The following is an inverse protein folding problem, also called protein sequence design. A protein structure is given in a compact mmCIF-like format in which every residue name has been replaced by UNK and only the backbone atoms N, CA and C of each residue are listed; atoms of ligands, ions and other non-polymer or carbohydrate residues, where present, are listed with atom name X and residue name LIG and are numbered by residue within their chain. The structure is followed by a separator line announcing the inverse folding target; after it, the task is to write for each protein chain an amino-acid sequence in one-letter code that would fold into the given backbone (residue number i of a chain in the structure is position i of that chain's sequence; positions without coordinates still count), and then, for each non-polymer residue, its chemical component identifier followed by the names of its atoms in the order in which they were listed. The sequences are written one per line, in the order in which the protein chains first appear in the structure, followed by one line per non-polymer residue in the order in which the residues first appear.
data_IF_273103145704
#
_entry.id   IF_273103145704
#
_cell.length_a   1.000
_cell.length_b   1.000
_cell.length_c   1.000
_cell.angle_alpha   90.00
_cell.angle_beta   90.00
_cell.angle_gamma   90.00
#
_symmetry.space_group_name_H-M   'P 1'
#
loop_
_entity.id
_entity.type
_entity.pdbx_description
1 polymer ?
#
# COMPACT_ATOMS: atom_id res chain seq x y z
N UNK A 1 -7.03 4.48 4.10
CA UNK A 1 -7.45 5.12 2.97
C UNK A 1 -6.90 4.81 1.76
N UNK A 2 -5.21 4.29 1.95
CA UNK A 2 -4.68 4.32 0.29
C UNK A 2 -5.35 2.56 0.01
N UNK A 3 -5.32 1.53 0.49
CA UNK A 3 -6.03 0.10 0.23
C UNK A 3 -7.23 0.73 -1.22
N UNK A 4 -7.86 1.28 -0.55
CA UNK A 4 -9.50 1.12 -1.25
C UNK A 4 -9.16 1.60 -2.43
N UNK A 5 -8.07 2.43 -2.83
CA UNK A 5 -7.79 3.37 -3.71
C UNK A 5 -7.14 2.76 -4.91
N UNK A 6 -6.23 1.86 -4.06
CA UNK A 6 -5.00 1.13 -5.21
C UNK A 6 -6.01 -0.16 -5.28
N UNK A 7 -6.91 -0.49 -4.54
CA UNK A 7 -7.60 -1.68 -4.75
C UNK A 7 -8.46 -1.42 -6.09
N UNK A 8 -9.15 -0.38 -6.15
CA UNK A 8 -9.71 0.43 -7.46
C UNK A 8 -9.32 0.42 -8.85
N UNK A 9 -8.24 1.00 -8.62
CA UNK A 9 -7.21 0.86 -9.35
C UNK A 9 -7.06 0.20 -9.97
N UNK A 10 -6.25 -1.00 -9.43
CA UNK A 10 -5.92 -2.36 -10.06
C UNK A 10 -7.10 -2.94 -10.87
N UNK A 11 -8.40 -3.18 -10.09
CA UNK A 11 -9.66 -3.62 -10.41
C UNK A 11 -9.87 -2.83 -11.98
N UNK A 12 -9.69 -2.02 -11.54
CA UNK A 12 -10.20 -1.22 -13.31
C UNK A 12 -8.89 -1.40 -14.44
N UNK A 13 -7.74 -1.16 -13.93
CA UNK A 13 -6.93 -1.60 -14.89
C UNK A 13 -6.71 -3.53 -15.45
N UNK A 14 -7.00 -4.35 -14.44
CA UNK A 14 -7.28 -5.39 -14.43
C UNK A 14 -8.66 -5.94 -15.75
N UNK A 15 -10.14 -5.45 -15.52
CA UNK A 15 -11.38 -5.30 -16.09
C UNK A 15 -11.48 -4.26 -17.24
N UNK A 16 -10.94 -2.94 -17.11
CA UNK A 16 -11.14 -2.53 -18.05
C UNK A 16 -10.31 -2.32 -19.36
N UNK A 17 -10.84 -1.89 -20.36
CA UNK A 17 -10.09 -1.24 -21.39
C UNK A 17 -9.59 0.26 -21.18
N UNK A 18 -8.76 0.67 -22.23
CA UNK A 18 -8.57 2.10 -22.13
C UNK A 18 -9.14 3.30 -21.46
N UNK A 19 -10.53 2.98 -21.84
CA UNK A 19 -11.86 4.13 -21.45
C UNK A 19 -11.25 4.56 -19.99
N UNK A 20 -10.60 3.72 -19.37
CA UNK A 20 -10.30 3.76 -17.52
C UNK A 20 -9.20 4.27 -17.13
N UNK A 21 -8.22 4.93 -18.32
CA UNK A 21 -6.88 4.80 -17.78
C UNK A 21 -6.42 6.20 -16.96
N UNK A 22 -7.46 7.31 -17.25
CA UNK A 22 -7.44 8.46 -16.37
C UNK A 22 -8.18 8.25 -14.78
N UNK A 23 -9.04 7.21 -14.50
CA UNK A 23 -9.66 7.23 -13.50
C UNK A 23 -8.28 6.04 -12.68
N UNK A 24 -7.84 5.53 -13.39
CA UNK A 24 -6.79 4.30 -12.75
C UNK A 24 -5.55 5.44 -12.36
N UNK A 25 -5.33 6.25 -13.30
CA UNK A 25 -4.20 7.53 -12.64
C UNK A 25 -4.52 8.08 -10.95
N UNK A 26 -6.02 8.99 -11.91
CA UNK A 26 -6.22 9.61 -10.26
C UNK A 26 -6.23 8.64 -8.88
N UNK A 27 -6.81 7.42 -9.16
CA UNK A 27 -6.35 6.45 -8.11
C UNK A 27 -5.37 5.94 -7.45
N UNK A 28 -4.21 6.13 -8.28
CA UNK A 28 -2.85 5.59 -8.21
C UNK A 28 -1.94 6.94 -7.27
N UNK A 29 -2.63 7.96 -7.99
CA UNK A 29 -2.10 9.05 -6.88
C UNK A 29 -2.76 9.08 -6.03
N UNK A 30 -4.00 9.74 -5.87
CA UNK A 30 -5.07 9.25 -4.70
C UNK A 30 -4.61 8.19 -3.31
N UNK A 31 -4.57 7.17 -3.83
CA UNK A 31 -3.51 6.42 -3.21
C UNK A 31 -2.22 6.91 -2.20
N UNK A 32 -1.24 6.88 -3.42
CA UNK A 32 0.40 7.61 -2.91
C UNK A 32 0.31 8.52 -2.00
N UNK A 33 -0.67 9.57 -2.42
CA UNK A 33 -0.47 11.17 -1.33
C UNK A 33 -1.32 10.77 -0.05
N UNK A 34 -2.30 9.48 0.25
CA UNK A 34 -2.60 9.30 1.60
C UNK A 34 -2.04 8.44 2.20
N UNK A 35 -0.89 7.83 1.56
CA UNK A 35 0.23 7.21 2.66
C UNK A 35 1.09 7.64 2.54
N UNK A 36 1.31 9.02 2.31
CA UNK A 36 2.20 9.48 2.88
C UNK A 36 2.38 10.01 3.75
N UNK A 37 1.27 10.58 5.14
CA UNK A 37 1.40 10.78 6.48
C UNK A 37 1.17 9.42 7.11
N UNK A 38 0.29 8.25 6.42
CA UNK A 38 0.20 6.92 7.32
C UNK A 38 2.03 6.37 7.09
N UNK A 39 2.78 6.04 6.27
CA UNK A 39 3.93 6.10 6.37
C UNK A 39 5.09 6.74 7.32
N UNK A 40 4.96 8.26 7.70
CA UNK A 40 4.97 9.20 8.52
C UNK A 40 5.07 8.42 10.15
N UNK A 41 4.19 8.52 10.07
CA UNK A 41 3.50 8.24 11.36
C UNK A 41 3.77 6.88 11.70
N UNK A 42 3.53 5.44 10.88
CA UNK A 42 4.07 4.75 10.91
C UNK A 42 5.58 3.97 11.19
N UNK A 43 6.60 4.95 10.88
CA UNK A 43 7.93 5.20 11.07
C UNK A 43 8.09 5.91 12.62
N UNK A 44 7.12 6.32 13.08
CA UNK A 44 7.01 7.09 13.92
C UNK A 44 6.71 6.40 15.59
N UNK A 45 5.58 5.61 15.20
CA UNK A 45 5.36 4.34 15.92
C UNK A 45 6.12 3.41 16.36
N UNK A 46 7.07 2.79 14.82
CA UNK A 46 8.22 1.70 15.01
C UNK A 46 9.28 2.12 15.34
N UNK A 47 9.70 3.82 15.75
CA UNK A 47 10.75 3.56 16.48
C UNK A 47 10.35 3.73 18.24
N UNK A 48 9.20 3.88 18.74
CA UNK A 48 8.73 3.67 20.03
C UNK A 48 8.10 2.42 20.43
N UNK A 49 8.37 1.69 19.75
CA UNK A 49 7.98 -0.05 19.87
C UNK A 49 8.83 -0.90 19.57
N UNK A 50 8.65 -1.24 21.38
CA UNK A 50 9.84 -1.95 22.45
C UNK A 50 9.27 -3.45 22.41
N UNK A 51 9.91 -4.52 22.31
CA UNK A 51 9.89 -5.74 22.88
C UNK A 51 9.44 -6.59 21.70
N UNK A 52 8.77 -7.85 22.05
CA UNK A 52 8.67 -8.81 20.81
C UNK A 52 7.70 -8.56 19.43
N UNK A 53 7.19 -7.47 19.77
CA UNK A 53 5.95 -6.61 18.38
C UNK A 53 6.88 -5.94 17.86
N UNK A 54 7.86 -5.69 18.38
CA UNK A 54 8.94 -4.91 17.32
C UNK A 54 9.34 -5.26 15.84
N UNK A 55 9.56 -6.81 15.86
CA UNK A 55 9.52 -8.11 14.43
C UNK A 55 8.68 -7.74 13.77
N UNK A 56 6.91 -7.79 13.92
CA UNK A 56 5.96 -8.30 13.51
C UNK A 56 5.88 -6.43 12.81
N UNK A 57 5.69 -5.71 13.41
CA UNK A 57 5.93 -4.11 13.30
C UNK A 57 6.59 -3.58 12.55
N UNK A 58 7.98 -4.37 12.18
CA UNK A 58 9.14 -3.94 11.09
C UNK A 58 8.57 -4.67 10.21
N UNK A 59 8.15 -5.56 9.61
CA UNK A 59 7.34 -6.41 8.79
C UNK A 59 6.75 -5.93 8.14
N UNK A 60 5.55 -5.27 9.05
CA UNK A 60 4.78 -4.85 8.49
C UNK A 60 4.85 -3.30 8.08
N UNK A 61 5.69 -2.46 8.37
CA UNK A 61 6.32 -1.42 8.05
C UNK A 61 6.89 -1.62 6.54
N UNK A 62 8.06 -2.31 6.28
CA UNK A 62 8.49 -2.62 5.47
C UNK A 62 7.33 -3.26 4.31
N UNK A 63 6.95 -4.13 4.75
CA UNK A 63 5.58 -3.89 3.61
C UNK A 63 5.14 -3.35 2.95
N UNK A 64 4.52 -2.80 3.83
CA UNK A 64 3.39 -1.26 3.32
C UNK A 64 4.09 -0.36 2.81
N UNK A 65 5.80 0.05 2.93
CA UNK A 65 6.75 0.44 2.16
C UNK A 65 6.78 0.44 0.97
N UNK A 66 7.03 -0.64 0.66
CA UNK A 66 7.53 -1.66 -0.31
C UNK A 66 6.35 -1.73 -1.12
N UNK A 67 4.64 -1.32 -0.40
CA UNK A 67 3.31 -1.60 -1.47
C UNK A 67 3.47 -0.11 -2.21
N UNK A 68 3.84 0.71 -1.30
CA UNK A 68 3.67 2.25 -1.82
C UNK A 68 4.88 2.92 -2.87
N UNK A 69 5.96 2.04 -2.42
CA UNK A 69 6.84 1.97 -3.75
C UNK A 69 6.50 1.48 -4.88
N UNK A 70 5.57 0.18 -5.46
CA UNK A 70 5.64 -0.97 -6.19
C UNK A 70 3.99 0.23 -7.36
N UNK A 71 3.51 0.66 -6.29
CA UNK A 71 2.16 1.70 -6.76
C UNK A 71 3.05 3.37 -7.52
N UNK A 72 4.06 3.57 -6.28
CA UNK A 72 4.85 4.85 -6.97
C UNK A 72 5.46 4.58 -8.52
N UNK A 73 5.63 3.42 -8.31
CA UNK A 73 6.49 3.07 -9.80
C UNK A 73 5.46 2.64 -10.98
N UNK A 74 4.41 1.95 -10.33
CA UNK A 74 3.56 1.88 -11.67
C UNK A 74 2.91 3.19 -11.61
N UNK A 75 2.84 3.82 -11.54
CA UNK A 75 2.34 5.29 -11.73
C UNK A 75 3.71 5.74 -12.68
N UNK A 76 4.85 5.91 -12.15
CA UNK A 76 5.92 6.12 -13.38
C UNK A 76 5.90 5.63 -14.33
N UNK A 77 5.83 4.57 -14.40
CA UNK A 77 5.90 3.36 -16.08
C UNK A 77 4.62 3.98 -16.41
N UNK A 78 3.37 4.33 -15.92
CA UNK A 78 2.30 4.48 -16.99
C UNK A 78 2.22 5.85 -17.87
N UNK A 79 2.79 6.91 -16.79
CA UNK A 79 3.23 8.42 -17.28
C UNK A 79 4.13 8.26 -18.50
N UNK A 80 5.53 7.47 -18.50
CA UNK A 80 6.28 7.10 -19.51
C UNK A 80 5.63 6.16 -20.57
N UNK A 81 4.36 5.44 -20.99
CA UNK A 81 3.58 4.93 -21.70
C UNK A 81 3.52 3.39 -21.39
N UNK A 82 4.14 2.99 -20.73
CA UNK A 82 4.61 1.61 -19.89
C UNK A 82 3.67 0.98 -19.53
N UNK A 83 2.41 0.97 -20.19
CA UNK A 83 0.84 0.22 -19.13
C UNK A 83 1.14 -0.97 -18.82
N UNK A 84 1.64 -1.88 -19.62
CA UNK A 84 2.41 -3.27 -19.59
C UNK A 84 3.12 -3.69 -17.82
N UNK A 85 3.94 -3.41 -18.11
CA UNK A 85 5.10 -2.70 -16.67
C UNK A 85 4.18 -2.49 -15.40
N UNK A 86 3.41 -0.95 -15.50
CA UNK A 86 2.51 -0.45 -14.45
C UNK A 86 1.38 -1.43 -14.20
N UNK A 87 0.77 -2.28 -14.70
CA UNK A 87 -0.01 -2.59 -14.79
C UNK A 87 0.38 -4.42 -13.38
N UNK A 88 1.26 -4.68 -14.19
CA UNK A 88 2.36 -5.84 -13.23
C UNK A 88 2.79 -5.58 -11.91
N UNK A 89 3.52 -4.45 -11.78
CA UNK A 89 3.61 -3.49 -10.43
C UNK A 89 2.55 -3.18 -9.52
N UNK A 90 1.27 -3.24 -10.14
CA UNK A 90 0.03 -2.49 -9.45
C UNK A 90 -0.77 -3.45 -8.71
N UNK A 91 -0.77 -5.02 -9.38
CA UNK A 91 -1.11 -6.17 -9.35
C UNK A 91 0.14 -6.65 -7.95
N UNK A 92 1.05 -6.57 -8.32
CA UNK A 92 2.20 -7.28 -6.83
C UNK A 92 2.01 -6.39 -5.90
N UNK A 93 2.04 -5.08 -5.88
CA UNK A 93 1.65 -3.85 -5.08
C UNK A 93 0.50 -4.61 -4.42
N UNK A 94 -1.00 -4.84 -5.02
CA UNK A 94 -2.21 -5.05 -4.46
C UNK A 94 -1.72 -6.55 -3.37
N UNK A 95 -1.50 -7.71 -3.83
CA UNK A 95 -0.94 -8.66 -3.43
C UNK A 95 0.05 -8.53 -1.92
N UNK A 96 1.02 -7.43 -2.47
CA UNK A 96 1.79 -7.37 -0.97
C UNK A 96 0.72 -6.38 -0.11
N UNK A 97 0.05 -5.54 -0.39
CA UNK A 97 -0.53 -4.99 0.42
C UNK A 97 -1.78 -5.43 1.11
N UNK A 98 -2.61 -6.51 0.80
CA UNK A 98 -3.19 -7.75 1.06
C UNK A 98 -2.15 -8.39 2.37
N UNK A 99 -1.23 -8.81 1.66
CA UNK A 99 0.00 -9.39 3.21
C UNK A 99 -0.13 -8.76 4.10
N UNK A 100 0.56 -6.88 4.16
CA UNK A 100 0.76 -6.63 5.21
C UNK A 100 -0.56 -5.95 5.83
N UNK A 101 -1.70 -5.87 5.39
CA UNK A 101 -2.90 -5.78 6.19
C UNK A 101 -3.47 -6.87 6.98
N UNK A 102 -3.26 -8.26 6.46
CA UNK A 102 -3.03 -9.35 7.36
C UNK A 102 -1.97 -9.05 8.70
N UNK A 103 -1.06 -8.81 8.37
CA UNK A 103 0.14 -8.82 9.50
C UNK A 103 -0.42 -6.98 10.29
N UNK A 104 -0.76 -6.29 9.67
CA UNK A 104 -1.59 -4.87 10.48
C UNK A 104 -2.69 -5.35 11.74
N UNK A 105 -3.84 -6.07 10.79
CA UNK A 105 -4.83 -7.05 11.72
C UNK A 105 -4.00 -7.75 12.49
N UNK A 106 -3.17 -8.76 12.87
CA UNK A 106 -2.75 -9.55 13.81
C UNK A 106 -1.83 -8.69 14.71
N UNK A 107 -1.53 -7.43 14.56
CA UNK A 107 -0.75 -6.61 15.54
C UNK A 107 -1.66 -6.03 16.63
N UNK A 108 -2.87 -5.51 15.46
CA UNK A 108 -4.33 -5.45 16.93
C UNK A 108 -4.71 -6.17 17.50
N UNK A 109 -5.26 -7.16 16.92
CA UNK A 109 -6.35 -7.87 17.33
C UNK A 109 -5.61 -9.31 18.04
N UNK A 110 -4.42 -9.38 17.99
CA UNK A 110 -3.74 -10.47 18.89
C UNK A 110 -2.67 -9.88 19.52
N UNK A 111 -2.10 -9.38 19.50
CA UNK A 111 -0.70 -8.18 20.22
C UNK A 111 -1.70 -7.09 21.08
N UNK A 112 -2.57 -6.51 20.78
CA UNK A 112 -2.91 -5.03 21.36
C UNK A 112 -1.75 -4.02 21.34
N UNK A 113 -1.41 -3.69 20.20
CA UNK A 113 -0.60 -2.56 20.14
C UNK A 113 -1.55 -1.25 19.34
N UNK A 114 -1.40 -0.52 20.00
CA UNK A 114 -2.38 0.44 19.83
C UNK A 114 -3.48 0.66 20.24
N UNK A 115 -3.76 -0.15 21.54
CA UNK A 115 -5.19 -0.06 22.32
C UNK A 115 -4.49 0.18 23.83
N UNK A 116 -4.94 1.68 23.97
CA UNK A 116 -4.97 2.52 25.49
C UNK A 116 -5.33 1.07 26.42
N UNK A 117 -4.65 0.82 27.56
CA UNK A 117 -5.25 0.20 28.41
C UNK A 117 -5.97 1.18 29.64
#
# INVERSE_FOLDING_TARGET
MPLGAWLMATLLDVTGSEKHAAAVDALLLTGCLSALPTAITGAHDLATTSGSETRVALVHAIAMDATLALFVTALVKRRRGDRRTARRLALAGTALAGAGAYLGGHLVFRMGVGVER
#
